data_IF_739570890135
#
_entry.id   IF_739570890135
#
_cell.length_a   1.000
_cell.length_b   1.000
_cell.length_c   1.000
_cell.angle_alpha   90.00
_cell.angle_beta   90.00
_cell.angle_gamma   90.00
#
_symmetry.space_group_name_H-M   'P 1'
#
loop_
_entity.id
_entity.type
_entity.pdbx_description
1 polymer ?
#
# COMPACT_ATOMS: atom_id res chain seq x y z
N UNK A 1 -12.11 45.19 44.11
CA UNK A 1 -13.49 45.72 44.47
C UNK A 1 -12.84 46.19 46.06
N UNK A 2 -12.53 47.45 45.74
CA UNK A 2 -12.66 48.60 46.78
C UNK A 2 -13.94 47.80 48.01
N UNK A 3 -13.85 47.79 49.22
CA UNK A 3 -14.90 47.43 50.10
C UNK A 3 -16.03 48.63 50.20
N UNK A 4 -17.34 48.22 49.93
CA UNK A 4 -18.34 48.75 49.98
C UNK A 4 -18.04 50.15 50.81
N UNK A 5 -18.44 51.12 50.79
CA UNK A 5 -18.24 52.38 51.34
C UNK A 5 -19.16 52.61 52.37
N UNK A 6 -20.06 51.74 53.63
CA UNK A 6 -21.25 51.48 54.27
C UNK A 6 -21.42 52.61 54.69
N UNK A 7 -21.75 53.77 54.30
CA UNK A 7 -21.97 54.87 55.02
C UNK A 7 -24.22 54.90 55.10
N UNK A 8 -24.81 55.39 56.26
CA UNK A 8 -25.61 55.76 55.99
C UNK A 8 -26.22 56.99 55.16
N UNK A 9 -25.42 57.81 54.76
CA UNK A 9 -25.11 58.95 53.98
C UNK A 9 -24.67 58.66 52.31
N UNK A 10 -24.47 57.32 52.28
CA UNK A 10 -24.22 56.73 50.77
C UNK A 10 -25.19 56.55 49.84
N UNK A 11 -25.96 56.97 49.04
CA UNK A 11 -27.29 56.68 48.28
C UNK A 11 -26.77 55.22 47.71
N UNK A 12 -25.26 54.82 47.03
CA UNK A 12 -25.18 53.44 46.22
C UNK A 12 -24.80 52.08 47.97
N UNK A 13 -25.04 52.61 49.01
CA UNK A 13 -24.49 51.74 50.48
C UNK A 13 -25.85 50.98 50.14
N UNK A 14 -25.76 49.76 50.75
CA UNK A 14 -26.50 48.78 51.48
C UNK A 14 -27.16 49.31 52.19
N UNK A 15 -26.45 49.49 53.51
CA UNK A 15 -27.05 50.52 54.86
C UNK A 15 -27.70 52.09 54.44
N UNK A 16 -27.99 52.85 53.88
CA UNK A 16 -28.72 53.60 53.15
C UNK A 16 -29.93 54.22 53.98
N UNK A 17 -29.79 55.56 54.92
CA UNK A 17 -30.75 56.02 55.34
C UNK A 17 -31.33 56.85 54.70
N UNK A 18 -32.60 56.92 54.11
CA UNK A 18 -32.69 58.22 53.59
C UNK A 18 -33.27 59.47 54.62
N UNK A 19 -34.01 58.82 55.45
CA UNK A 19 -34.38 60.16 56.09
C UNK A 19 -32.75 60.93 56.74
N UNK A 20 -31.75 60.69 57.24
CA UNK A 20 -30.65 60.88 57.58
C UNK A 20 -29.86 61.80 56.52
N UNK A 21 -29.89 61.18 55.22
CA UNK A 21 -29.40 61.87 54.48
C UNK A 21 -30.45 62.90 53.66
N UNK A 22 -31.51 63.24 53.73
CA UNK A 22 -32.29 63.85 53.62
C UNK A 22 -32.21 64.98 54.45
N UNK A 23 -32.13 64.85 55.85
CA UNK A 23 -31.69 66.06 56.98
C UNK A 23 -30.74 66.27 56.51
N UNK A 24 -29.56 65.32 56.26
CA UNK A 24 -28.16 66.10 56.09
C UNK A 24 -28.15 67.44 55.40
N UNK A 25 -28.63 66.83 53.94
CA UNK A 25 -28.73 67.54 52.96
C UNK A 25 -29.73 68.89 53.07
N UNK A 26 -30.46 68.99 53.90
CA UNK A 26 -31.38 69.87 54.28
C UNK A 26 -30.58 71.36 55.43
N UNK A 27 -30.10 70.54 55.94
CA UNK A 27 -29.06 71.03 57.13
C UNK A 27 -27.88 71.81 56.26
N UNK A 28 -27.59 71.67 55.37
CA UNK A 28 -26.24 71.74 54.67
C UNK A 28 -26.01 72.52 53.41
N UNK A 29 -27.11 72.36 52.30
CA UNK A 29 -27.38 72.92 51.06
C UNK A 29 -28.60 74.22 51.23
N UNK A 30 -28.29 74.88 50.31
CA UNK A 30 -29.22 75.82 49.87
C UNK A 30 -30.45 75.80 49.32
N UNK A 31 -31.39 76.61 48.99
CA UNK A 31 -32.53 76.36 48.32
C UNK A 31 -31.97 76.07 46.67
N UNK A 32 -31.25 76.82 46.15
CA UNK A 32 -30.66 76.71 44.98
C UNK A 32 -30.30 75.54 44.93
N UNK A 33 -29.31 75.18 45.91
CA UNK A 33 -28.58 73.91 45.46
C UNK A 33 -28.90 72.70 45.64
N UNK A 34 -30.53 72.53 46.37
CA UNK A 34 -31.36 71.91 47.00
C UNK A 34 -32.32 71.49 45.40
N UNK A 35 -33.01 72.62 44.58
CA UNK A 35 -33.56 72.23 43.44
C UNK A 35 -32.66 71.82 42.27
N UNK A 36 -31.03 71.85 42.27
CA UNK A 36 -30.07 71.28 41.41
C UNK A 36 -30.26 69.65 41.90
N UNK A 37 -29.98 69.62 43.19
CA UNK A 37 -30.20 68.13 43.26
C UNK A 37 -31.26 67.22 42.96
N UNK A 38 -32.22 67.74 43.35
CA UNK A 38 -33.62 67.58 42.85
C UNK A 38 -33.55 67.16 41.43
N UNK A 39 -33.15 67.94 40.33
CA UNK A 39 -33.24 68.21 39.01
C UNK A 39 -32.01 66.47 38.76
N UNK A 40 -30.65 67.06 39.18
CA UNK A 40 -29.87 65.76 39.13
C UNK A 40 -30.76 64.24 39.53
N UNK A 41 -31.48 64.21 40.66
CA UNK A 41 -32.03 63.07 41.01
C UNK A 41 -32.93 62.36 39.97
N UNK A 42 -34.26 63.43 39.40
CA UNK A 42 -34.87 63.34 38.41
C UNK A 42 -34.34 62.84 37.29
N UNK A 43 -33.05 62.94 36.62
CA UNK A 43 -32.77 63.22 35.58
C UNK A 43 -31.67 61.65 35.68
N UNK A 44 -31.37 61.27 36.68
CA UNK A 44 -31.02 60.26 37.29
C UNK A 44 -31.95 58.99 37.36
N UNK A 45 -33.38 58.92 37.44
CA UNK A 45 -34.22 58.02 37.84
C UNK A 45 -34.30 57.70 36.14
N UNK A 46 -34.69 58.70 35.54
CA UNK A 46 -34.91 58.83 34.38
C UNK A 46 -33.88 57.86 33.45
N UNK A 47 -32.76 58.30 33.34
CA UNK A 47 -31.60 57.22 33.39
C UNK A 47 -31.78 56.06 33.51
N UNK A 48 -31.76 55.80 34.55
CA UNK A 48 -31.62 54.21 35.21
C UNK A 48 -32.98 53.93 34.64
N UNK A 49 -33.66 54.35 34.28
CA UNK A 49 -34.76 53.22 33.35
C UNK A 49 -34.53 52.67 32.55
N UNK A 50 -34.18 53.94 31.39
CA UNK A 50 -33.30 54.23 30.00
C UNK A 50 -32.64 52.28 29.98
N UNK A 51 -31.84 52.27 30.69
CA UNK A 51 -30.61 51.79 30.76
C UNK A 51 -31.01 50.30 31.56
N UNK A 52 -32.34 50.32 32.13
CA UNK A 52 -32.92 49.48 32.75
C UNK A 52 -33.48 48.72 31.31
N UNK A 53 -34.20 49.46 30.77
CA UNK A 53 -34.99 49.01 29.64
C UNK A 53 -33.96 48.58 28.47
N UNK A 54 -33.01 48.73 28.13
CA UNK A 54 -31.88 49.03 27.23
C UNK A 54 -31.12 47.14 28.14
N UNK A 55 -31.31 46.99 28.84
CA UNK A 55 -30.54 45.88 29.40
C UNK A 55 -31.35 44.36 29.27
N UNK A 56 -32.43 44.98 29.48
CA UNK A 56 -33.67 44.05 29.46
C UNK A 56 -33.89 43.56 27.97
N UNK A 57 -33.84 44.68 26.51
CA UNK A 57 -33.66 44.48 25.37
C UNK A 57 -32.37 43.28 24.59
N UNK A 58 -31.54 44.03 25.55
CA UNK A 58 -30.27 43.29 25.06
C UNK A 58 -29.94 41.72 25.53
N UNK A 59 -30.79 41.53 26.70
CA UNK A 59 -30.63 40.26 27.45
C UNK A 59 -31.70 39.38 26.73
N UNK A 60 -32.89 39.93 26.25
CA UNK A 60 -33.62 38.87 25.30
C UNK A 60 -33.47 38.81 23.92
N UNK A 61 -32.80 40.10 23.15
CA UNK A 61 -32.24 39.14 21.96
C UNK A 61 -30.56 38.25 22.32
N UNK A 62 -30.39 38.61 23.44
CA UNK A 62 -28.98 37.56 23.56
C UNK A 62 -29.57 36.05 23.62
N UNK A 63 -30.89 36.12 24.58
CA UNK A 63 -31.54 34.83 24.76
C UNK A 63 -32.35 34.43 23.60
N UNK A 64 -32.79 35.57 22.56
CA UNK A 64 -33.51 34.87 21.26
C UNK A 64 -32.10 34.45 20.33
N UNK A 65 -31.21 35.16 20.54
CA UNK A 65 -30.46 34.72 19.37
C UNK A 65 -29.40 33.09 19.81
N UNK A 66 -29.32 33.00 21.35
CA UNK A 66 -28.63 31.50 21.52
C UNK A 66 -29.88 30.56 21.46
N UNK A 67 -30.96 31.01 21.48
CA UNK A 67 -32.15 30.00 21.24
C UNK A 67 -32.26 29.57 19.66
N UNK A 68 -31.80 29.99 18.83
CA UNK A 68 -32.25 30.01 17.43
C UNK A 68 -30.93 29.53 16.73
N UNK A 69 -29.66 29.71 17.92
CA UNK A 69 -28.31 29.08 17.63
C UNK A 69 -28.71 27.39 18.12
N UNK A 70 -28.89 26.74 18.93
CA UNK A 70 -29.46 26.02 19.73
C UNK A 70 -30.43 25.18 18.42
N UNK A 71 -31.54 26.00 18.07
CA UNK A 71 -32.30 24.96 17.00
C UNK A 71 -31.23 24.65 15.85
N UNK A 72 -30.51 26.06 15.26
CA UNK A 72 -30.02 25.42 13.98
C UNK A 72 -28.68 24.25 14.29
N UNK A 73 -28.51 24.62 15.59
CA UNK A 73 -27.34 23.40 15.93
C UNK A 73 -27.98 22.16 16.07
N UNK A 74 -29.28 21.93 16.36
CA UNK A 74 -30.09 20.85 16.40
C UNK A 74 -30.32 20.22 15.31
N UNK A 75 -30.56 21.17 14.05
CA UNK A 75 -30.91 21.00 12.56
C UNK A 75 -29.51 20.40 11.75
N UNK A 76 -28.49 21.32 12.24
CA UNK A 76 -27.08 20.47 11.64
C UNK A 76 -26.41 19.17 12.12
N UNK A 77 -26.71 18.78 13.48
CA UNK A 77 -26.86 17.63 13.59
C UNK A 77 -27.85 16.63 13.07
N UNK A 78 -28.78 16.84 13.00
CA UNK A 78 -29.84 15.41 12.05
C UNK A 78 -29.39 15.54 11.13
N UNK A 79 -29.05 16.61 10.24
CA UNK A 79 -28.40 16.41 8.61
C UNK A 79 -27.29 15.64 8.97
N UNK A 80 -26.48 15.97 9.81
CA UNK A 80 -24.92 14.98 9.83
C UNK A 80 -25.37 13.74 10.35
N UNK A 81 -26.40 13.26 11.30
CA UNK A 81 -26.89 11.81 10.94
C UNK A 81 -27.14 11.08 9.77
N UNK A 82 -28.09 12.00 8.75
CA UNK A 82 -28.42 11.41 7.85
C UNK A 82 -27.20 11.47 6.48
N UNK A 83 -26.01 12.29 6.87
CA UNK A 83 -24.95 11.94 6.21
C UNK A 83 -24.50 10.71 6.29
N UNK A 84 -23.91 10.68 7.22
CA UNK A 84 -23.53 9.49 8.26
C UNK A 84 -24.18 8.22 7.77
N UNK A 85 -25.40 8.27 7.55
CA UNK A 85 -26.35 6.92 7.24
C UNK A 85 -25.89 6.40 5.78
N UNK A 86 -25.75 7.74 5.10
CA UNK A 86 -25.56 7.78 4.13
C UNK A 86 -24.33 7.15 3.05
N UNK A 87 -23.06 7.70 4.21
CA UNK A 87 -21.97 7.25 4.12
C UNK A 87 -22.14 5.77 4.26
N UNK A 88 -22.28 5.25 5.59
CA UNK A 88 -22.11 3.96 5.91
C UNK A 88 -22.91 3.17 5.09
N UNK A 89 -23.95 3.50 4.66
CA UNK A 89 -24.74 2.78 3.35
C UNK A 89 -23.38 2.42 2.26
N UNK A 90 -22.85 3.40 1.18
CA UNK A 90 -21.80 3.90 0.37
C UNK A 90 -20.86 2.87 0.37
N UNK A 91 -20.20 2.86 1.97
CA UNK A 91 -19.76 1.86 2.15
C UNK A 91 -19.38 0.60 2.35
N UNK A 92 -20.58 -0.28 2.55
CA UNK A 92 -21.18 -1.27 2.98
C UNK A 92 -21.69 -1.73 1.28
N UNK A 93 -22.21 -0.94 0.10
CA UNK A 93 -21.95 -1.09 -1.24
C UNK A 93 -20.58 -1.41 -1.64
N UNK A 94 -19.93 -0.45 -1.47
CA UNK A 94 -18.39 -0.75 -1.57
C UNK A 94 -17.85 -1.97 -1.20
N UNK A 95 -18.27 -1.83 -0.30
CA UNK A 95 -17.61 -3.38 0.70
C UNK A 95 -18.31 -4.91 -0.22
N UNK A 96 -19.19 -4.94 -0.28
CA UNK A 96 -20.39 -5.97 -1.03
C UNK A 96 -19.82 -6.35 -2.48
N UNK A 97 -19.53 -4.96 -3.54
CA UNK A 97 -19.03 -5.20 -4.48
C UNK A 97 -17.82 -5.59 -4.75
N UNK A 98 -16.95 -5.34 -3.69
CA UNK A 98 -15.21 -5.35 -3.43
C UNK A 98 -15.24 -7.04 -3.28
N UNK A 99 -15.91 -7.72 -2.67
CA UNK A 99 -16.02 -9.18 -2.39
C UNK A 99 -16.70 -9.71 -3.41
N UNK A 100 -17.55 -9.29 -4.69
CA UNK A 100 -18.17 -9.86 -5.51
C UNK A 100 -17.47 -10.00 -6.35
N UNK A 101 -16.23 -8.94 -6.68
CA UNK A 101 -15.05 -8.37 -7.57
C UNK A 101 -13.98 -9.69 -7.03
N UNK A 102 -13.56 -9.86 -5.81
CA UNK A 102 -12.86 -10.42 -5.58
C UNK A 102 -13.06 -12.17 -5.87
N UNK A 103 -14.10 -12.35 -5.97
CA UNK A 103 -14.98 -13.66 -6.41
C UNK A 103 -14.43 -13.89 -7.66
N UNK A 104 -15.20 -13.28 -8.50
CA UNK A 104 -14.75 -13.01 -9.92
C UNK A 104 -13.25 -13.29 -10.19
N UNK A 105 -12.63 -12.73 -9.98
CA UNK A 105 -11.24 -12.46 -10.19
C UNK A 105 -10.35 -13.52 -9.55
N UNK A 106 -10.84 -13.79 -8.34
CA UNK A 106 -9.87 -15.84 -8.23
C UNK A 106 -10.60 -16.67 -9.22
N UNK A 107 -12.08 -16.81 -9.56
CA UNK A 107 -12.66 -18.01 -10.44
C UNK A 107 -12.15 -17.44 -12.56
N UNK A 108 -11.44 -16.46 -11.94
CA UNK A 108 -10.79 -16.31 -13.54
C UNK A 108 -8.97 -16.40 -13.54
N UNK A 109 -8.70 -15.95 -12.53
CA UNK A 109 -7.45 -16.45 -11.92
C UNK A 109 -7.49 -18.00 -11.80
N UNK A 110 -8.20 -19.35 -11.60
CA UNK A 110 -8.50 -20.76 -11.69
C UNK A 110 -8.47 -20.53 -13.24
N UNK A 111 -9.42 -20.09 -13.79
CA UNK A 111 -9.36 -20.56 -15.34
C UNK A 111 -8.17 -20.30 -15.85
N UNK A 112 -7.63 -19.20 -15.26
CA UNK A 112 -6.58 -19.06 -16.49
C UNK A 112 -5.23 -19.78 -16.21
N UNK A 113 -5.19 -20.46 -14.37
CA UNK A 113 -4.16 -21.33 -14.26
C UNK A 113 -4.32 -22.45 -15.26
N UNK A 114 -5.80 -23.13 -14.97
CA UNK A 114 -5.85 -24.00 -15.52
C UNK A 114 -5.46 -24.34 -17.16
N UNK A 115 -5.81 -22.94 -17.61
CA UNK A 115 -5.28 -23.09 -19.17
C UNK A 115 -3.99 -22.64 -19.21
N UNK A 116 -3.19 -22.43 -18.52
CA UNK A 116 -1.86 -22.23 -18.57
C UNK A 116 -1.18 -23.76 -17.97
N UNK A 117 -1.69 -24.49 -17.29
CA UNK A 117 -1.04 -25.64 -16.93
C UNK A 117 -1.59 -26.78 -18.68
N UNK A 118 -2.92 -26.62 -18.83
CA UNK A 118 -2.87 -27.27 -20.26
C UNK A 118 -2.13 -26.69 -21.33
N UNK A 119 -1.74 -25.44 -21.48
CA UNK A 119 -0.58 -24.98 -22.50
C UNK A 119 0.70 -25.88 -22.34
N UNK A 120 1.08 -25.81 -20.74
CA UNK A 120 2.10 -26.92 -20.41
C UNK A 120 2.42 -27.38 -20.67
N UNK A 121 1.18 -28.74 -20.58
CA UNK A 121 1.37 -30.03 -20.95
C UNK A 121 1.00 -30.22 -22.52
N UNK A 122 0.66 -29.42 -22.91
CA UNK A 122 0.33 -29.34 -24.69
C UNK A 122 1.75 -29.02 -24.71
N UNK A 123 2.74 -28.36 -24.88
CA UNK A 123 4.12 -27.72 -25.13
C UNK A 123 4.95 -28.69 -24.61
N UNK A 124 4.65 -29.67 -23.87
CA UNK A 124 5.66 -30.52 -22.95
C UNK A 124 5.32 -31.97 -24.22
N UNK A 125 3.79 -32.42 -24.50
CA UNK A 125 3.58 -33.48 -25.45
C UNK A 125 4.21 -33.35 -27.16
N UNK A 126 4.19 -31.87 -27.45
CA UNK A 126 4.26 -31.21 -28.58
C UNK A 126 5.83 -31.25 -28.70
N UNK A 127 6.82 -30.97 -27.72
CA UNK A 127 8.09 -31.14 -27.67
C UNK A 127 8.70 -32.79 -27.70
N UNK A 128 8.02 -33.76 -26.88
CA UNK A 128 8.00 -35.32 -27.02
C UNK A 128 7.51 -35.39 -28.58
N UNK A 129 6.86 -35.28 -29.31
CA UNK A 129 6.27 -35.54 -30.32
C UNK A 129 7.59 -35.49 -31.73
N UNK A 130 8.18 -34.04 -31.63
CA UNK A 130 9.40 -33.75 -32.34
C UNK A 130 10.85 -34.11 -31.59
N UNK A 131 10.79 -35.08 -30.28
CA UNK A 131 12.08 -35.48 -30.26
C UNK A 131 12.51 -36.54 -30.75
N UNK A 132 11.68 -37.46 -31.84
CA UNK A 132 12.82 -38.19 -32.90
C UNK A 132 13.80 -38.02 -33.86
N UNK A 133 12.71 -36.82 -33.93
CA UNK A 133 13.27 -36.08 -35.68
C UNK A 133 14.57 -34.74 -35.11
N UNK A 134 14.76 -34.48 -33.80
CA UNK A 134 15.57 -33.79 -33.73
C UNK A 134 16.73 -34.51 -33.08
N UNK A 135 16.43 -36.30 -32.52
CA UNK A 135 17.49 -36.66 -32.12
C UNK A 135 18.67 -36.95 -33.55
N UNK A 136 17.38 -37.81 -34.39
CA UNK A 136 18.22 -37.82 -36.10
C UNK A 136 18.38 -36.94 -36.33
N UNK A 137 17.92 -35.73 -36.69
CA UNK A 137 19.23 -34.33 -36.77
C UNK A 137 20.68 -34.42 -36.32
N UNK A 138 20.41 -34.78 -34.60
CA UNK A 138 21.94 -34.55 -33.87
C UNK A 138 22.83 -35.72 -34.67
N UNK A 139 22.04 -37.06 -34.59
CA UNK A 139 22.99 -38.17 -35.14
C UNK A 139 23.78 -37.84 -36.75
N UNK A 140 22.60 -37.33 -37.55
CA UNK A 140 23.08 -36.68 -38.64
C UNK A 140 24.31 -35.85 -38.88
N UNK A 141 24.38 -34.53 -37.79
CA UNK A 141 25.30 -33.90 -37.73
C UNK A 141 26.46 -34.83 -36.66
N UNK A 142 26.61 -35.87 -36.66
CA UNK A 142 27.48 -35.96 -35.87
C UNK A 142 28.26 -35.67 -34.15
N UNK A 143 26.73 -34.83 -33.70
CA UNK A 143 26.55 -34.25 -32.36
C UNK A 143 25.73 -35.53 -31.30
N UNK A 144 26.39 -36.55 -30.98
CA UNK A 144 26.26 -37.54 -30.12
C UNK A 144 25.61 -36.70 -28.73
N UNK A 145 27.15 -35.96 -28.04
CA UNK A 145 26.99 -35.39 -26.77
C UNK A 145 25.75 -34.74 -26.79
N UNK A 146 24.97 -33.66 -27.26
CA UNK A 146 24.23 -33.55 -27.39
C UNK A 146 22.48 -34.28 -27.83
N UNK A 147 23.00 -35.72 -28.54
CA UNK A 147 21.39 -36.33 -28.95
C UNK A 147 21.62 -37.33 -27.09
N UNK A 148 22.46 -37.95 -26.15
CA UNK A 148 22.42 -38.12 -25.20
C UNK A 148 21.87 -37.55 -24.25
N UNK A 149 22.64 -36.43 -24.17
CA UNK A 149 21.84 -35.32 -22.85
C UNK A 149 20.30 -34.86 -23.55
N UNK A 150 19.81 -34.64 -24.31
CA UNK A 150 19.12 -34.14 -24.59
C UNK A 150 18.09 -35.77 -24.46
N UNK A 151 18.11 -36.93 -24.71
CA UNK A 151 17.24 -37.90 -24.37
C UNK A 151 17.38 -38.30 -23.17
N UNK A 152 18.73 -38.24 -22.42
CA UNK A 152 18.49 -38.21 -20.57
C UNK A 152 17.44 -37.54 -19.49
N UNK A 153 17.65 -36.19 -19.97
CA UNK A 153 16.40 -35.17 -20.01
C UNK A 153 14.91 -35.59 -19.80
N UNK A 154 14.51 -36.08 -21.28
CA UNK A 154 13.47 -36.32 -21.44
C UNK A 154 13.03 -37.67 -21.22
N UNK A 155 13.42 -39.21 -21.16
CA UNK A 155 13.45 -39.98 -20.66
C UNK A 155 12.58 -39.85 -19.58
N UNK A 156 12.57 -39.24 -18.09
CA UNK A 156 11.90 -39.52 -17.23
C UNK A 156 10.27 -38.79 -17.39
N UNK A 157 9.85 -37.94 -18.65
CA UNK A 157 8.65 -37.76 -18.55
C UNK A 157 8.13 -38.55 -19.92
N UNK A 158 9.24 -39.14 -20.73
CA UNK A 158 8.86 -40.21 -21.82
C UNK A 158 8.27 -41.22 -20.92
N UNK A 159 8.55 -42.03 -19.93
CA UNK A 159 8.09 -43.25 -19.21
C UNK A 159 7.05 -42.52 -18.42
N UNK A 160 6.48 -41.64 -17.90
CA UNK A 160 5.11 -41.24 -17.61
C UNK A 160 4.02 -41.04 -18.83
N UNK A 161 4.14 -41.18 -20.04
CA UNK A 161 3.18 -41.06 -21.55
C UNK A 161 3.70 -42.65 -22.01
N UNK A 162 4.30 -43.46 -21.44
CA UNK A 162 4.21 -44.99 -21.88
C UNK A 162 2.97 -45.72 -21.97
N UNK A 163 2.37 -45.21 -21.51
CA UNK A 163 0.73 -46.17 -21.82
C UNK A 163 -0.28 -45.30 -22.83
N UNK A 164 0.22 -43.80 -23.02
CA UNK A 164 -0.36 -43.89 -24.10
C UNK A 164 -0.34 -44.34 -25.50
N UNK A 165 -0.97 -45.44 -26.27
CA UNK A 165 -0.78 -45.73 -27.42
C UNK A 165 -0.27 -45.43 -28.44
N UNK A 166 -0.64 -43.81 -28.73
CA UNK A 166 0.12 -42.60 -29.97
C UNK A 166 1.75 -41.98 -29.42
N UNK A 167 1.82 -42.43 -28.04
CA UNK A 167 2.79 -41.82 -27.36
C UNK A 167 4.09 -43.04 -27.44
N UNK A 168 3.77 -44.12 -27.54
CA UNK A 168 4.39 -45.50 -27.10
C UNK A 168 5.28 -45.79 -28.21
N UNK A 169 4.55 -45.58 -30.09
CA UNK A 169 5.40 -45.79 -30.76
C UNK A 169 7.02 -44.42 -31.27
N UNK A 170 6.49 -43.07 -30.48
CA UNK A 170 7.25 -41.95 -30.55
C UNK A 170 8.56 -42.80 -29.40
N UNK A 171 8.40 -43.48 -28.41
CA UNK A 171 9.19 -43.66 -27.37
C UNK A 171 9.96 -44.75 -28.01
N UNK A 172 9.22 -45.80 -28.85
CA UNK A 172 10.25 -46.96 -29.09
C UNK A 172 11.17 -46.35 -30.85
N UNK A 173 10.37 -45.38 -31.25
CA UNK A 173 11.69 -44.93 -31.81
C UNK A 173 12.70 -44.12 -31.57
N UNK A 174 12.23 -43.18 -30.51
CA UNK A 174 13.21 -42.59 -30.13
C UNK A 174 14.35 -43.34 -29.52
N UNK A 175 13.93 -44.36 -28.81
CA UNK A 175 14.69 -45.69 -27.73
C UNK A 175 15.81 -46.45 -28.66
N UNK A 176 14.76 -46.81 -29.89
CA UNK A 176 15.29 -47.45 -31.30
C UNK A 176 16.53 -46.61 -31.74
N UNK A 177 16.18 -45.15 -32.37
CA UNK A 177 17.48 -44.38 -32.59
C UNK A 177 18.67 -44.23 -31.43
N UNK A 178 18.45 -44.17 -30.31
CA UNK A 178 19.13 -44.31 -28.94
C UNK A 178 20.12 -45.81 -29.24
N UNK A 179 19.48 -47.07 -29.59
CA UNK A 179 20.58 -48.36 -28.97
C UNK A 179 20.74 -48.17 -30.30
N UNK A 180 20.72 -47.46 -31.66
CA UNK A 180 21.27 -47.70 -33.39
C UNK A 180 22.66 -46.59 -33.01
N UNK A 181 22.77 -46.09 -31.91
CA UNK A 181 23.71 -44.95 -31.11
C UNK A 181 24.44 -45.59 -30.52
N UNK A 182 24.06 -46.40 -29.58
CA UNK A 182 24.60 -47.29 -28.61
C UNK A 182 25.52 -48.50 -29.48
N UNK A 183 24.62 -48.84 -30.52
CA UNK A 183 25.42 -50.28 -31.66
C UNK A 183 26.84 -49.47 -32.06
N UNK A 184 26.26 -48.30 -33.25
CA UNK A 184 27.49 -47.42 -33.44
C UNK A 184 28.84 -47.42 -32.98
N UNK A 185 28.44 -47.13 -31.11
CA UNK A 185 29.60 -46.69 -30.70
C UNK A 185 30.81 -48.33 -30.54
N UNK A 186 29.93 -49.33 -30.47
CA UNK A 186 30.61 -50.76 -30.64
C UNK A 186 31.15 -51.34 -31.79
N UNK A 187 31.46 -50.79 -32.94
CA UNK A 187 32.19 -50.90 -34.06
C UNK A 187 33.02 -50.43 -35.05
N UNK A 188 33.15 -49.36 -34.22
CA UNK A 188 34.59 -48.15 -34.55
C UNK A 188 35.57 -47.79 -33.93
N UNK A 189 36.36 -48.31 -33.34
CA UNK A 189 37.70 -48.14 -32.32
C UNK A 189 38.35 -46.89 -33.13
N UNK A 190 38.49 -47.04 -34.27
CA UNK A 190 39.08 -46.47 -35.18
C UNK A 190 38.62 -44.42 -35.12
N UNK A 191 37.35 -44.95 -34.95
CA UNK A 191 36.62 -43.39 -34.98
C UNK A 191 36.87 -42.79 -33.29
N UNK A 192 37.02 -43.58 -32.41
CA UNK A 192 37.36 -42.91 -31.33
C UNK A 192 38.97 -42.82 -31.20
N UNK A 193 39.60 -42.99 -32.22
CA UNK A 193 40.95 -42.84 -31.71
C UNK A 193 41.26 -41.37 -32.54
N UNK A 194 40.50 -41.04 -33.69
CA UNK A 194 40.16 -39.44 -34.62
C UNK A 194 39.56 -38.79 -34.13
N UNK A 195 38.73 -39.12 -33.38
CA UNK A 195 38.02 -37.95 -32.70
C UNK A 195 38.57 -37.43 -30.93
N UNK A 196 39.12 -38.33 -30.46
CA UNK A 196 40.26 -38.33 -29.32
C UNK A 196 41.71 -37.04 -30.17
N UNK A 197 42.00 -37.67 -30.90
CA UNK A 197 42.74 -36.81 -31.76
C UNK A 197 42.64 -35.49 -31.78
N UNK A 198 41.52 -35.15 -32.29
CA UNK A 198 40.87 -33.64 -32.98
C UNK A 198 40.71 -33.02 -30.92
N UNK A 199 40.13 -33.77 -30.30
CA UNK A 199 40.13 -32.98 -29.07
C UNK A 199 40.69 -32.78 -28.27
N UNK A 200 41.79 -33.24 -28.55
CA UNK A 200 43.37 -33.30 -28.25
C UNK A 200 44.04 -31.93 -28.64
N UNK A 201 44.23 -32.39 -29.67
CA UNK A 201 44.56 -30.94 -30.67
C UNK A 201 43.97 -29.41 -30.87
N UNK A 202 42.43 -29.35 -30.54
CA UNK A 202 42.11 -28.44 -29.90
C UNK A 202 41.69 -27.09 -28.42
N UNK A 203 42.61 -28.70 -27.74
CA UNK A 203 42.85 -28.44 -26.40
C UNK A 203 44.34 -27.59 -26.14
N UNK A 204 45.14 -28.05 -27.04
CA UNK A 204 46.37 -27.43 -26.83
C UNK A 204 46.81 -26.35 -27.26
N UNK A 205 45.71 -26.16 -28.62
CA UNK A 205 46.08 -24.25 -28.84
C UNK A 205 44.93 -23.33 -27.93
N UNK A 206 43.84 -23.53 -27.43
CA UNK A 206 43.23 -22.68 -26.60
C UNK A 206 43.81 -22.84 -25.31
N UNK A 207 44.27 -23.99 -24.90
CA UNK A 207 45.04 -24.00 -23.40
C UNK A 207 46.31 -23.18 -23.22
N UNK A 208 47.38 -23.18 -24.39
CA UNK A 208 48.34 -22.33 -24.33
C UNK A 208 48.19 -20.93 -24.70
N UNK A 209 47.15 -20.30 -25.15
CA UNK A 209 46.61 -19.16 -25.49
C UNK A 209 45.67 -18.46 -24.39
N UNK A 210 45.09 -18.98 -23.97
CA UNK A 210 44.42 -19.11 -22.22
C UNK A 210 45.46 -18.88 -20.82
N UNK A 211 46.27 -19.91 -21.13
CA UNK A 211 47.54 -19.96 -20.31
C UNK A 211 48.47 -18.86 -20.13
N UNK A 212 48.68 -18.37 -21.40
CA UNK A 212 49.85 -17.20 -21.38
C UNK A 212 48.84 -15.88 -20.88
N UNK A 213 47.62 -15.34 -21.11
CA UNK A 213 47.26 -14.36 -21.04
C UNK A 213 46.87 -14.25 -19.45
N UNK A 214 46.40 -15.23 -18.87
CA UNK A 214 46.21 -15.39 -17.46
C UNK A 214 47.65 -15.47 -16.40
N UNK A 215 48.87 -15.94 -16.93
CA UNK A 215 49.90 -16.18 -16.32
C UNK A 215 50.39 -14.73 -16.33
N UNK A 216 50.06 -13.66 -17.13
CA UNK A 216 50.57 -12.01 -16.78
C UNK A 216 49.75 -11.53 -15.31
N UNK A 217 48.21 -11.89 -15.69
CA UNK A 217 47.79 -11.10 -14.18
C UNK A 217 47.68 -12.08 -13.14
N UNK A 218 48.02 -13.44 -13.59
CA UNK A 218 48.55 -13.94 -11.96
C UNK A 218 49.69 -13.66 -11.21
N UNK A 219 50.73 -13.32 -12.04
CA UNK A 219 52.27 -13.15 -11.29
C UNK A 219 52.01 -11.31 -10.81
N UNK A 220 51.32 -10.56 -11.89
CA UNK A 220 51.18 -8.88 -11.31
C UNK A 220 50.13 -9.14 -9.62
N UNK A 221 49.43 -10.31 -9.66
CA UNK A 221 48.86 -10.42 -8.37
C UNK A 221 50.03 -10.69 -7.30
N UNK A 222 50.85 -11.95 -8.04
CA UNK A 222 51.73 -12.52 -6.83
C UNK A 222 52.95 -11.24 -6.54
N UNK A 223 53.19 -9.95 -7.29
CA UNK A 223 54.01 -9.42 -7.02
C UNK A 223 53.19 -7.98 -6.56
N UNK A 224 52.10 -7.76 -6.38
CA UNK A 224 51.33 -7.31 -5.20
C UNK A 224 51.06 -7.49 -4.21
N UNK A 225 51.04 -8.75 -3.62
CA UNK A 225 50.78 -9.61 -2.61
C UNK A 225 51.85 -9.99 -1.03
N UNK A 226 53.27 -9.34 -2.13
CA UNK A 226 54.61 -9.74 -1.07
C UNK A 226 54.70 -11.12 -0.54
N UNK A 227 54.21 -12.21 -1.79
CA UNK A 227 54.45 -13.72 -1.22
C UNK A 227 53.36 -14.42 -0.39
N UNK A 228 52.30 -13.68 0.06
CA UNK A 228 51.65 -14.90 1.00
C UNK A 228 50.42 -15.01 0.19
N UNK A 229 50.05 -16.12 -0.55
CA UNK A 229 48.68 -17.03 -0.96
C UNK A 229 48.75 -18.36 -0.92
N UNK A 230 48.60 -18.91 0.33
CA UNK A 230 47.60 -20.04 0.49
C UNK A 230 46.11 -19.61 0.20
#
# INVERSE_FOLDING_TARGET
MEPPDNHPLNLNSTVFEPEAYVSNLLKRKGLDELVAVEEDMVQNVRRLDAEMQQLVYENYNKFLTATNTVRNMQIEFSNMDEEMKTLTESMKQISTLSGSLNGVFNKHRENVRKLTDASKTVKSLQYVVKLPQKLQSYIDQKDYKRAVRTFAAVKPKLIQYKDIQSMAGIYNDSVEIMNQLEQQKFTTIEEMRESLTESFASKDRDWYRSGIHQFEEKLQKVVESDGEYF
#
